data_IF_111626186741
#
_entry.id   IF_111626186741
#
_cell.length_a   1.000
_cell.length_b   1.000
_cell.length_c   1.000
_cell.angle_alpha   90.00
_cell.angle_beta   90.00
_cell.angle_gamma   90.00
#
_symmetry.space_group_name_H-M   'P 1'
#
loop_
_entity.id
_entity.type
_entity.pdbx_description
1 polymer ?
#
# COMPACT_ATOMS: atom_id res chain seq x y z
N UNK A 1 -7.55 -9.81 -3.78
CA UNK A 1 -6.48 -9.86 -4.12
C UNK A 1 -6.29 -8.51 -4.41
N UNK A 2 -4.57 -8.05 -3.84
CA UNK A 2 -4.03 -6.37 -4.84
C UNK A 2 -4.61 -5.16 -4.42
N UNK A 3 -6.20 -5.31 -4.09
CA UNK A 3 -6.94 -4.15 -4.26
C UNK A 3 -6.58 -2.64 -3.36
N UNK A 4 -6.22 -3.28 -2.27
CA UNK A 4 -6.23 -2.34 -1.71
C UNK A 4 -4.98 -1.28 -1.73
N UNK A 5 -3.95 -1.44 -2.37
CA UNK A 5 -3.00 -0.83 -2.83
C UNK A 5 -3.88 0.48 -4.04
N UNK A 6 -4.53 0.19 -4.85
CA UNK A 6 -5.21 0.88 -5.77
C UNK A 6 -6.11 1.89 -5.36
N UNK A 7 -6.76 1.75 -4.15
CA UNK A 7 -7.68 2.72 -3.71
C UNK A 7 -7.28 3.14 -2.35
N UNK A 8 -8.01 4.25 -1.50
CA UNK A 8 -7.93 4.91 -0.90
C UNK A 8 -7.30 4.60 0.31
N UNK A 9 -6.84 4.21 1.54
CA UNK A 9 -6.82 3.85 3.03
C UNK A 9 -7.57 4.17 3.32
N UNK A 10 -8.96 5.00 3.55
CA UNK A 10 -10.21 4.85 3.86
C UNK A 10 -11.45 4.74 2.94
N UNK A 11 -11.25 4.49 2.19
CA UNK A 11 -12.00 3.19 1.04
C UNK A 11 -11.74 1.95 1.41
N UNK A 12 -10.46 1.48 1.54
CA UNK A 12 -10.18 0.10 2.53
C UNK A 12 -11.01 -0.44 3.78
N UNK A 13 -10.60 1.20 4.82
CA UNK A 13 -11.16 1.06 5.83
C UNK A 13 -12.80 0.63 6.17
N UNK A 14 -13.62 1.71 4.95
CA UNK A 14 -14.98 1.29 5.04
C UNK A 14 -15.57 0.28 4.40
N UNK A 15 -14.59 -0.55 3.38
CA UNK A 15 -14.79 -1.85 2.71
C UNK A 15 -15.09 -2.86 4.09
N UNK A 16 -13.40 -2.64 4.49
CA UNK A 16 -13.56 -3.76 5.56
C UNK A 16 -14.35 -3.32 6.50
N UNK A 17 -14.84 -2.34 7.40
CA UNK A 17 -15.71 -2.17 8.29
C UNK A 17 -17.45 -2.79 7.57
N UNK A 18 -17.11 -2.92 6.22
CA UNK A 18 -18.80 -2.92 5.74
C UNK A 18 -18.98 -4.80 5.60
N UNK A 19 -17.69 -5.21 5.66
CA UNK A 19 -17.62 -6.98 5.45
C UNK A 19 -17.43 -7.43 6.63
N UNK A 20 -16.97 -6.91 7.89
CA UNK A 20 -17.14 -6.94 9.00
C UNK A 20 -18.93 -6.94 9.66
N UNK A 21 -19.65 -6.53 9.04
CA UNK A 21 -21.01 -6.36 9.11
C UNK A 21 -22.12 -7.45 8.68
N UNK A 22 -21.54 -7.86 7.68
CA UNK A 22 -22.28 -9.09 7.53
C UNK A 22 -21.73 -10.42 6.43
N UNK A 23 -20.36 -10.46 7.65
CA UNK A 23 -19.70 -12.02 7.61
C UNK A 23 -19.81 -12.59 9.56
N UNK A 24 -20.29 -13.69 9.85
CA UNK A 24 -20.02 -14.62 10.85
C UNK A 24 -18.69 -14.07 11.87
N UNK A 25 -19.32 -13.99 12.69
CA UNK A 25 -17.92 -13.98 14.12
C UNK A 25 -16.64 -15.16 13.74
N UNK A 26 -15.59 -14.78 13.55
CA UNK A 26 -15.09 -15.85 13.52
C UNK A 26 -14.33 -16.21 12.18
N UNK A 27 -15.31 -15.63 11.44
CA UNK A 27 -14.47 -15.84 9.91
C UNK A 27 -13.30 -15.10 9.55
N UNK A 28 -12.40 -15.83 8.50
CA UNK A 28 -11.49 -15.27 8.28
C UNK A 28 -11.26 -14.70 6.94
N UNK A 29 -10.15 -13.44 6.51
CA UNK A 29 -10.19 -13.02 5.33
C UNK A 29 -8.57 -12.94 4.90
N UNK A 30 -8.57 -13.05 3.81
CA UNK A 30 -7.50 -13.32 3.29
C UNK A 30 -7.26 -11.24 2.68
N UNK A 31 -6.49 -10.53 2.57
CA UNK A 31 -5.94 -9.43 2.52
C UNK A 31 -4.64 -9.10 2.09
N UNK A 32 -4.34 -8.60 1.04
CA UNK A 32 -2.74 -8.37 0.75
C UNK A 32 -2.70 -6.47 0.58
N UNK A 33 -1.38 -5.73 1.03
CA UNK A 33 -1.25 -4.28 0.59
C UNK A 33 0.14 -4.19 -0.08
N UNK A 34 0.24 -3.00 -0.55
CA UNK A 34 1.55 -2.49 -1.09
C UNK A 34 2.49 -2.42 0.06
N UNK A 35 4.18 -2.89 0.35
CA UNK A 35 4.20 -2.88 1.28
C UNK A 35 5.54 -1.13 0.83
N UNK A 36 5.38 -0.22 1.47
CA UNK A 36 5.94 0.83 1.33
C UNK A 36 7.55 0.53 0.85
N UNK A 37 8.05 -0.29 1.64
CA UNK A 37 9.40 -0.79 1.18
C UNK A 37 9.91 -0.61 -0.23
N UNK A 38 9.00 -1.10 -1.04
CA UNK A 38 9.14 -1.37 -2.33
C UNK A 38 8.68 -0.34 -2.82
N UNK A 39 8.49 1.02 -2.46
CA UNK A 39 8.03 2.19 -3.35
C UNK A 39 9.79 3.10 -3.14
N UNK A 40 10.16 3.39 -4.84
CA UNK A 40 10.93 3.78 -4.94
C UNK A 40 11.74 5.20 -3.66
N UNK A 41 12.82 4.85 -3.55
CA UNK A 41 12.89 6.13 -2.52
C UNK A 41 13.76 6.98 -3.77
N UNK A 42 13.54 8.25 -4.01
CA UNK A 42 14.34 9.09 -5.08
C UNK A 42 15.75 9.06 -4.39
N UNK A 43 15.85 9.38 -3.27
CA UNK A 43 17.34 9.49 -2.77
C UNK A 43 18.14 8.57 -2.73
N UNK A 44 17.92 7.40 -2.44
CA UNK A 44 18.60 5.66 -2.38
C UNK A 44 18.62 5.25 -3.93
N UNK A 45 18.00 5.57 -4.52
CA UNK A 45 17.95 4.91 -6.01
C UNK A 45 19.10 5.53 -7.27
N UNK A 46 18.85 7.04 -6.83
CA UNK A 46 19.70 7.60 -7.58
C UNK A 46 20.80 6.94 -6.99
N UNK A 47 21.45 6.79 -6.02
CA UNK A 47 22.83 6.17 -5.77
C UNK A 47 23.32 4.92 -6.42
N UNK A 48 22.14 3.97 -6.89
CA UNK A 48 22.24 2.69 -7.12
C UNK A 48 21.73 2.65 -8.28
N UNK A 49 21.78 3.87 -9.42
CA UNK A 49 21.57 4.04 -10.76
C UNK A 49 23.23 3.36 -11.43
N UNK A 50 22.37 2.06 -12.29
CA UNK A 50 23.59 1.59 -12.85
C UNK A 50 25.01 2.52 -13.39
N UNK A 51 25.73 1.74 -13.61
CA UNK A 51 27.06 2.79 -13.87
C UNK A 51 27.28 3.63 -15.14
N UNK A 52 25.78 4.14 -15.98
CA UNK A 52 25.82 4.97 -16.96
C UNK A 52 25.29 5.89 -16.76
N UNK A 53 24.61 5.79 -15.37
CA UNK A 53 23.83 7.62 -15.28
C UNK A 53 22.41 7.57 -16.05
N UNK A 54 21.45 6.67 -16.43
CA UNK A 54 20.08 6.53 -16.70
C UNK A 54 18.93 6.58 -15.78
N UNK A 55 18.98 7.70 -15.27
CA UNK A 55 17.91 8.05 -14.41
C UNK A 55 15.90 7.95 -15.18
N UNK A 56 16.25 7.78 -16.40
CA UNK A 56 15.02 8.07 -16.88
C UNK A 56 13.74 7.54 -16.53
N UNK A 57 13.80 6.27 -15.92
CA UNK A 57 12.95 5.58 -14.95
C UNK A 57 12.50 6.03 -14.16
N UNK A 58 13.45 6.83 -12.84
CA UNK A 58 13.06 6.92 -11.81
C UNK A 58 12.21 8.13 -12.14
N UNK A 59 12.79 8.98 -13.37
CA UNK A 59 12.30 10.06 -13.59
C UNK A 59 10.39 10.31 -13.75
N UNK A 60 10.16 9.52 -14.79
CA UNK A 60 8.99 8.76 -14.85
C UNK A 60 8.13 8.58 -13.68
N UNK A 61 8.76 7.50 -13.01
CA UNK A 61 7.80 7.37 -11.86
C UNK A 61 8.05 8.28 -10.84
N UNK A 62 8.88 9.12 -10.52
CA UNK A 62 8.77 10.64 -9.97
C UNK A 62 7.33 11.43 -10.37
N UNK A 63 7.40 11.57 -11.92
CA UNK A 63 6.33 12.57 -12.55
C UNK A 63 5.28 11.90 -12.31
N UNK A 64 4.73 10.46 -12.24
CA UNK A 64 3.28 10.03 -12.71
C UNK A 64 3.19 9.89 -11.46
N UNK A 65 4.08 9.95 -9.88
CA UNK A 65 3.49 9.86 -8.36
C UNK A 65 3.18 11.55 -7.89
N UNK A 66 3.78 12.39 -8.86
CA UNK A 66 3.25 13.94 -8.32
C UNK A 66 2.78 14.20 -9.56
N UNK A 67 2.05 13.42 -10.44
CA UNK A 67 1.09 13.97 -11.09
C UNK A 67 -0.47 13.66 -10.68
N UNK A 68 -0.20 12.22 -10.07
CA UNK A 68 -1.46 11.52 -9.28
C UNK A 68 -1.79 12.21 -8.19
N UNK A 69 -0.58 12.80 -7.20
CA UNK A 69 -1.02 13.51 -6.22
C UNK A 69 -1.62 14.92 -6.40
N UNK A 70 -1.12 15.73 -7.79
CA UNK A 70 -1.95 17.00 -7.91
C UNK A 70 -3.16 16.72 -8.06
N UNK A 71 -3.56 15.57 -9.10
CA UNK A 71 -5.39 15.15 -9.02
C UNK A 71 -5.71 14.92 -7.53
N UNK A 72 -5.32 14.74 -6.58
CA UNK A 72 -6.16 14.44 -5.53
C UNK A 72 -6.03 12.93 -5.67
N UNK A 73 -5.61 12.01 -6.17
CA UNK A 73 -5.81 10.62 -6.63
C UNK A 73 -4.31 9.92 -6.31
N UNK A 74 -4.41 9.32 -5.14
CA UNK A 74 -3.42 8.15 -4.44
C UNK A 74 -3.37 7.12 -5.50
N UNK A 75 -2.20 7.55 -6.41
CA UNK A 75 -1.69 6.13 -7.34
C UNK A 75 -1.58 4.91 -6.87
N UNK A 76 -1.12 4.78 -5.61
CA UNK A 76 -1.31 3.94 -4.70
C UNK A 76 -1.12 3.77 -3.07
N UNK A 77 -1.95 3.21 -2.34
CA UNK A 77 -1.96 3.28 -1.18
C UNK A 77 -0.76 2.32 -0.50
N UNK A 78 0.21 2.58 0.36
CA UNK A 78 1.23 1.48 1.07
C UNK A 78 1.10 1.86 2.52
N UNK A 79 1.69 0.74 2.98
CA UNK A 79 2.23 0.21 4.55
C UNK A 79 3.24 0.04 4.51
N UNK A 80 3.84 0.07 5.59
CA UNK A 80 4.55 -0.64 6.66
C UNK A 80 3.82 -1.87 7.29
N UNK A 81 4.24 -3.23 7.19
CA UNK A 81 4.04 -4.34 7.88
C UNK A 81 3.21 -3.51 9.16
N UNK A 82 4.10 -3.02 10.49
CA UNK A 82 3.23 -2.66 11.34
C UNK A 82 2.18 -1.85 11.40
N UNK A 83 2.48 -0.63 10.58
CA UNK A 83 1.10 0.02 9.78
C UNK A 83 -0.16 -0.80 8.99
N UNK A 84 0.38 -1.52 8.34
CA UNK A 84 -0.76 -2.65 8.18
C UNK A 84 -1.51 -3.50 9.17
N UNK A 85 -0.51 -3.91 10.07
CA UNK A 85 -1.41 -4.64 11.28
C UNK A 85 -2.39 -3.37 12.21
N UNK A 86 -1.81 -2.29 12.37
CA UNK A 86 -2.42 -1.03 13.31
C UNK A 86 -3.86 -1.36 12.60
N UNK A 87 -3.44 -0.72 11.38
CA UNK A 87 -4.95 -0.45 10.62
C UNK A 87 -6.09 -1.37 10.88
N UNK A 88 -5.71 -2.76 10.55
CA UNK A 88 -6.29 -3.70 10.26
C UNK A 88 -6.94 -4.15 11.74
N UNK A 89 -6.53 -3.77 12.36
CA UNK A 89 -6.63 -3.54 14.29
C UNK A 89 -7.59 -2.33 14.60
N UNK A 90 -7.39 -1.32 13.98
CA UNK A 90 -8.20 0.09 13.89
C UNK A 90 -10.17 -0.49 13.33
N UNK A 91 -10.01 -1.48 12.63
CA UNK A 91 -10.78 -2.03 11.54
C UNK A 91 -11.77 -2.99 11.86
N UNK A 92 -11.04 -3.73 13.26
CA UNK A 92 -12.01 -4.17 14.22
C UNK A 92 -11.34 -5.53 13.74
N UNK A 93 -10.59 -5.74 12.67
CA UNK A 93 -9.59 -7.28 12.63
C UNK A 93 -8.55 -7.51 13.43
N UNK A 94 -8.48 -8.97 13.72
CA UNK A 94 -7.26 -9.70 14.18
C UNK A 94 -6.29 -10.18 13.58
N UNK A 95 -4.76 -10.60 13.49
CA UNK A 95 -3.99 -10.69 12.56
C UNK A 95 -3.60 -11.97 13.10
N UNK A 96 -4.06 -13.48 11.98
CA UNK A 96 -4.03 -14.75 12.80
C UNK A 96 -2.79 -15.20 11.84
N UNK A 97 -2.01 -14.33 10.76
CA UNK A 97 -1.26 -15.36 9.83
C UNK A 97 -0.42 -14.06 9.07
N UNK A 98 0.24 -13.71 8.80
CA UNK A 98 1.49 -12.59 8.25
C UNK A 98 2.62 -13.58 7.76
N UNK A 99 2.56 -13.88 5.96
CA UNK A 99 3.53 -14.09 5.28
C UNK A 99 4.46 -13.37 4.43
N UNK A 100 4.23 -12.08 5.33
CA UNK A 100 5.05 -10.97 4.37
C UNK A 100 6.61 -11.08 4.91
N UNK A 101 7.73 -11.18 3.48
CA UNK A 101 8.57 -11.47 3.49
C UNK A 101 9.71 -9.88 3.30
#
# INVERSE_FOLDING_TARGET
EAVSMYIPKESTADTLRKVRRVVAKGSTLLITYGDSKYLPDPSEDMKNSNSNGDTSQYEAQRNILKWAAKKGEPWISVWSQDEFQTFLSECGFEVVSDTTQ
#
